data_IF_986869105887
#
_entry.id   IF_986869105887
#
_cell.length_a   1.000
_cell.length_b   1.000
_cell.length_c   1.000
_cell.angle_alpha   90.00
_cell.angle_beta   90.00
_cell.angle_gamma   90.00
#
_symmetry.space_group_name_H-M   'P 1'
#
loop_
_entity.id
_entity.type
_entity.pdbx_description
1 polymer ?
#
# COMPACT_ATOMS: atom_id res chain seq x y z
N UNK A 1 -10.02 -30.68 4.04
CA UNK A 1 -9.06 -29.90 4.93
C UNK A 1 -8.76 -28.78 3.87
N UNK A 2 -9.67 -27.49 4.82
CA UNK A 2 -9.49 -26.22 3.70
C UNK A 2 -7.57 -25.70 4.22
N UNK A 3 -7.34 -25.72 2.87
CA UNK A 3 -5.99 -24.53 3.25
C UNK A 3 -5.84 -23.30 2.69
N UNK A 4 -6.65 -22.72 2.30
CA UNK A 4 -6.77 -21.18 1.64
C UNK A 4 -7.90 -20.32 2.64
N UNK A 5 -7.86 -19.16 3.53
CA UNK A 5 -8.78 -18.90 3.66
C UNK A 5 -8.61 -17.24 2.96
N UNK A 6 -9.63 -16.94 2.72
CA UNK A 6 -9.85 -15.27 1.98
C UNK A 6 -10.39 -14.26 2.98
N UNK A 7 -9.81 -12.99 3.30
CA UNK A 7 -10.45 -12.13 4.13
C UNK A 7 -10.91 -10.53 3.19
N UNK A 8 -12.02 -10.77 3.17
CA UNK A 8 -12.38 -9.47 2.47
C UNK A 8 -13.49 -8.74 2.98
N UNK A 9 -14.23 -7.43 2.81
CA UNK A 9 -14.83 -6.58 3.48
C UNK A 9 -13.87 -6.10 3.94
N UNK A 10 -14.89 -4.39 4.58
CA UNK A 10 -13.79 -3.32 5.58
C UNK A 10 -13.23 -4.14 6.90
N UNK A 11 -13.62 -5.30 7.54
CA UNK A 11 -12.36 -5.81 8.48
C UNK A 11 -11.65 -6.10 8.31
N UNK A 12 -11.33 -6.17 6.84
CA UNK A 12 -9.84 -6.56 6.17
C UNK A 12 -8.92 -5.49 5.96
N UNK A 13 -9.43 -4.54 6.20
CA UNK A 13 -8.15 -3.41 6.43
C UNK A 13 -7.56 -3.23 7.60
N UNK A 14 -8.11 -3.86 8.68
CA UNK A 14 -6.97 -4.00 10.27
C UNK A 14 -5.73 -4.94 10.12
N UNK A 15 -4.93 -4.40 9.71
CA UNK A 15 -3.68 -4.49 9.24
C UNK A 15 -3.17 -5.61 10.27
N UNK A 16 -3.31 -5.00 11.79
CA UNK A 16 -3.13 -5.50 13.44
C UNK A 16 -4.08 -6.86 13.40
N UNK A 17 -4.94 -6.68 12.80
CA UNK A 17 -5.55 -8.19 12.99
C UNK A 17 -5.55 -9.00 12.28
N UNK A 18 -5.70 -8.80 10.89
CA UNK A 18 -4.66 -9.74 9.54
C UNK A 18 -3.37 -10.36 10.46
N UNK A 19 -2.39 -9.23 11.08
CA UNK A 19 -0.74 -9.75 10.93
C UNK A 19 -1.14 -10.86 12.58
N UNK A 20 -2.21 -11.42 13.21
CA UNK A 20 -2.02 -11.22 14.19
C UNK A 20 -2.99 -13.01 13.97
N UNK A 21 -3.88 -12.93 13.39
CA UNK A 21 -4.47 -14.24 12.38
C UNK A 21 -3.11 -15.12 11.68
N UNK A 22 -2.43 -14.15 10.92
CA UNK A 22 -1.80 -14.73 10.18
C UNK A 22 -0.88 -15.89 11.08
N UNK A 23 -0.45 -15.23 11.90
CA UNK A 23 0.72 -15.32 13.51
C UNK A 23 0.32 -16.88 13.51
N UNK A 24 -1.32 -16.74 14.00
CA UNK A 24 -1.53 -17.79 14.78
C UNK A 24 -1.96 -19.03 13.97
N UNK A 25 -2.28 -19.43 12.37
CA UNK A 25 -2.11 -19.92 11.75
C UNK A 25 -1.27 -20.67 11.65
N UNK A 26 -1.62 -22.07 10.92
CA UNK A 26 -0.38 -23.51 10.88
C UNK A 26 0.41 -22.88 9.79
N UNK A 27 1.30 -23.15 9.37
CA UNK A 27 2.12 -22.91 7.98
C UNK A 27 1.95 -23.26 6.64
N UNK A 28 0.79 -24.49 6.69
CA UNK A 28 0.35 -25.27 5.88
C UNK A 28 -0.88 -24.47 5.13
N UNK A 29 -1.32 -23.52 6.19
CA UNK A 29 -2.74 -22.55 5.80
C UNK A 29 -2.15 -21.47 4.97
N UNK A 30 -2.56 -20.82 3.81
CA UNK A 30 -2.49 -19.90 3.12
C UNK A 30 -3.12 -18.80 3.48
N UNK A 31 -3.02 -17.57 4.04
CA UNK A 31 -3.67 -16.75 4.13
C UNK A 31 -3.83 -15.61 2.97
N UNK A 32 -5.11 -15.14 2.28
CA UNK A 32 -5.36 -13.94 1.63
C UNK A 32 -5.90 -13.04 1.53
N UNK A 33 -5.17 -11.69 2.28
CA UNK A 33 -6.26 -10.84 2.49
C UNK A 33 -6.34 -9.78 1.76
N UNK A 34 -7.79 -9.13 0.96
CA UNK A 34 -7.82 -8.61 -0.58
C UNK A 34 -7.40 -7.12 -0.37
N UNK A 35 -6.64 -6.75 -1.26
CA UNK A 35 -5.74 -5.13 -1.10
C UNK A 35 -6.88 -4.29 -0.69
N UNK A 36 -8.17 -4.38 -2.16
CA UNK A 36 -8.82 -3.49 -1.61
C UNK A 36 -10.43 -4.15 -1.43
N UNK A 37 -10.22 -5.10 -0.21
CA UNK A 37 -11.58 -5.34 0.68
C UNK A 37 -12.64 -4.26 0.91
N UNK A 38 -12.66 -2.94 0.76
CA UNK A 38 -13.86 -2.19 1.07
C UNK A 38 -14.92 -2.01 -0.51
N UNK A 39 -15.35 -1.57 -0.05
CA UNK A 39 -16.87 -1.09 -1.40
C UNK A 39 -16.19 -1.37 -2.38
N UNK A 40 -14.92 -0.33 -2.84
CA UNK A 40 -14.24 -0.05 -3.78
C UNK A 40 -14.16 -1.37 -4.60
N UNK A 41 -13.92 -2.75 -3.81
CA UNK A 41 -13.32 -3.75 -4.29
C UNK A 41 -14.61 -4.84 -4.43
N UNK A 42 -15.71 -4.09 -4.86
CA UNK A 42 -17.12 -4.95 -5.19
C UNK A 42 -16.93 -4.81 -6.84
N UNK A 43 -16.33 -3.65 -7.53
CA UNK A 43 -15.98 -2.97 -8.90
C UNK A 43 -15.65 -4.25 -9.40
N UNK A 44 -14.41 -4.78 -9.06
CA UNK A 44 -13.24 -5.66 -9.11
C UNK A 44 -14.30 -6.84 -9.87
N UNK A 45 -14.13 -7.20 -8.17
CA UNK A 45 -15.79 -8.39 -7.98
C UNK A 45 -16.49 -8.81 -9.09
N UNK A 46 -17.23 -7.69 -9.36
CA UNK A 46 -18.48 -7.83 -10.23
C UNK A 46 -17.60 -8.12 -11.41
N UNK A 47 -16.67 -7.51 -12.70
CA UNK A 47 -16.13 -7.98 -13.50
C UNK A 47 -15.25 -8.66 -13.96
N UNK A 48 -14.62 -9.53 -12.49
CA UNK A 48 -13.84 -11.08 -12.46
C UNK A 48 -15.33 -11.63 -12.84
N UNK A 49 -16.67 -11.57 -11.99
CA UNK A 49 -17.42 -12.76 -11.68
C UNK A 49 -17.97 -12.48 -13.18
N UNK A 50 -18.04 -11.68 -14.03
CA UNK A 50 -18.56 -11.29 -15.23
C UNK A 50 -17.78 -12.49 -16.11
N UNK A 51 -16.41 -12.08 -16.09
CA UNK A 51 -15.51 -12.81 -16.98
C UNK A 51 -15.81 -13.69 -16.78
N UNK A 52 -15.79 -14.38 -15.34
CA UNK A 52 -15.33 -15.90 -15.25
C UNK A 52 -16.87 -17.17 -15.73
N UNK A 53 -18.39 -16.03 -15.44
CA UNK A 53 -19.42 -16.65 -16.23
C UNK A 53 -19.65 -17.11 -17.61
N UNK A 54 -18.67 -15.67 -18.26
CA UNK A 54 -18.82 -15.78 -20.17
C UNK A 54 -17.77 -16.88 -20.42
N UNK A 55 -17.13 -17.07 -19.60
CA UNK A 55 -16.22 -17.77 -19.83
C UNK A 55 -16.61 -19.41 -19.39
N UNK A 56 -17.09 -19.83 -18.47
CA UNK A 56 -17.72 -20.88 -18.25
C UNK A 56 -18.78 -20.91 -19.17
N UNK A 57 -20.15 -20.24 -19.97
CA UNK A 57 -20.87 -20.01 -20.74
C UNK A 57 -20.10 -20.83 -22.40
N UNK A 58 -19.11 -20.31 -22.58
CA UNK A 58 -18.14 -20.42 -23.59
C UNK A 58 -17.49 -22.25 -23.41
N UNK A 59 -17.81 -22.88 -22.75
CA UNK A 59 -17.54 -23.95 -22.37
C UNK A 59 -16.22 -24.12 -21.87
N UNK A 60 -15.38 -23.00 -21.53
CA UNK A 60 -14.06 -22.82 -20.83
C UNK A 60 -13.62 -23.15 -19.41
N UNK A 61 -13.24 -24.21 -18.71
CA UNK A 61 -13.45 -24.42 -17.20
C UNK A 61 -11.85 -24.47 -16.62
N UNK A 62 -10.95 -24.46 -17.64
CA UNK A 62 -9.11 -24.11 -17.13
C UNK A 62 -8.57 -22.95 -17.25
N UNK A 63 -9.23 -22.00 -16.96
CA UNK A 63 -9.19 -20.62 -17.05
C UNK A 63 -8.38 -20.19 -16.15
N UNK A 64 -6.92 -19.59 -16.65
CA UNK A 64 -6.03 -19.73 -15.60
C UNK A 64 -6.35 -18.69 -14.33
N UNK A 65 -5.72 -18.86 -13.40
CA UNK A 65 -6.14 -17.62 -12.01
C UNK A 65 -5.25 -16.71 -12.24
N UNK A 66 -5.55 -15.62 -12.69
CA UNK A 66 -4.57 -14.71 -12.74
C UNK A 66 -4.05 -13.46 -11.35
N UNK A 67 -3.17 -14.09 -11.04
CA UNK A 67 -2.65 -13.69 -9.15
C UNK A 67 -3.20 -11.82 -9.41
N UNK A 68 -3.57 -11.25 -8.46
CA UNK A 68 -3.75 -9.80 -8.19
C UNK A 68 -1.99 -9.09 -8.20
N UNK A 69 -1.53 -9.01 -8.89
CA UNK A 69 -0.04 -8.54 -8.53
C UNK A 69 -0.23 -7.33 -8.60
N UNK A 70 -1.05 -6.01 -8.58
CA UNK A 70 -1.23 -4.62 -8.62
C UNK A 70 -2.52 -4.20 -7.89
N UNK A 71 -2.45 -3.06 -7.37
CA UNK A 71 -3.93 -2.06 -7.39
C UNK A 71 -4.23 -0.95 -8.22
N UNK A 72 -3.14 -0.81 -9.38
CA UNK A 72 -2.99 0.18 -9.42
C UNK A 72 -4.09 0.36 -11.03
N UNK A 73 -5.39 0.42 -10.60
CA UNK A 73 -6.25 0.27 -11.92
C UNK A 73 -7.10 1.32 -12.31
N UNK A 74 -6.55 2.55 -11.07
CA UNK A 74 -7.62 4.03 -11.41
C UNK A 74 -7.08 4.82 -12.70
N UNK A 75 -7.44 5.76 -13.32
CA UNK A 75 -6.99 6.61 -14.09
C UNK A 75 -5.85 6.72 -14.18
N UNK A 76 -5.25 7.02 -15.72
CA UNK A 76 -4.02 8.00 -16.01
C UNK A 76 -4.63 9.04 -16.22
N UNK A 77 -3.68 10.32 -15.14
CA UNK A 77 -4.29 11.42 -16.05
C UNK A 77 -3.47 11.76 -16.74
N UNK A 78 -4.04 11.73 -18.03
CA UNK A 78 -3.10 13.32 -18.77
C UNK A 78 -3.34 14.53 -18.81
N UNK A 79 -2.92 15.66 -18.28
CA UNK A 79 -2.99 17.06 -18.00
C UNK A 79 -2.54 17.42 -19.34
N UNK A 80 -3.76 18.22 -19.61
CA UNK A 80 -3.70 18.95 -20.99
C UNK A 80 -3.21 20.04 -21.33
N UNK A 81 -1.85 20.27 -22.41
CA UNK A 81 -1.07 21.07 -22.55
C UNK A 81 -1.31 22.54 -21.81
N UNK A 82 -1.99 22.79 -22.37
CA UNK A 82 -2.83 24.22 -22.00
C UNK A 82 -2.97 24.46 -20.45
N UNK A 83 -2.73 23.03 -19.36
CA UNK A 83 -2.70 23.84 -18.01
C UNK A 83 -1.58 25.02 -17.60
N UNK A 84 -1.87 25.94 -17.04
CA UNK A 84 -1.29 27.23 -16.84
C UNK A 84 -0.46 26.79 -15.51
N UNK A 85 0.85 26.69 -15.81
CA UNK A 85 2.14 26.50 -14.66
C UNK A 85 2.80 27.55 -14.22
N UNK A 86 2.37 28.47 -14.41
CA UNK A 86 2.98 30.37 -14.23
C UNK A 86 3.25 30.41 -12.71
N UNK A 87 2.50 29.81 -12.01
CA UNK A 87 2.59 30.32 -10.39
C UNK A 87 3.64 29.13 -10.35
N UNK A 88 3.75 27.84 -10.68
CA UNK A 88 4.97 26.82 -9.94
C UNK A 88 5.99 26.91 -10.93
N UNK A 89 7.78 27.19 -9.92
CA UNK A 89 8.47 25.95 -10.86
C UNK A 89 8.45 25.11 -11.63
N UNK A 90 8.88 24.37 -12.93
CA UNK A 90 8.63 23.57 -13.53
C UNK A 90 10.20 22.77 -13.70
N UNK A 91 10.87 22.17 -12.97
CA UNK A 91 12.08 21.08 -12.89
C UNK A 91 11.94 19.89 -13.41
N UNK A 92 12.85 19.37 -14.43
CA UNK A 92 13.48 17.58 -14.01
C UNK A 92 14.16 17.68 -13.45
N UNK A 93 13.78 16.55 -12.90
CA UNK A 93 14.33 15.88 -11.65
C UNK A 93 14.66 14.50 -11.54
N UNK A 94 15.35 13.55 -10.76
CA UNK A 94 15.73 12.22 -10.99
C UNK A 94 15.48 11.48 -9.43
N UNK A 95 15.38 10.44 -9.45
CA UNK A 95 15.03 9.54 -7.65
C UNK A 95 16.09 10.31 -6.82
N UNK A 96 17.70 10.54 -7.29
CA UNK A 96 18.62 11.08 -6.44
C UNK A 96 18.32 12.74 -5.66
N UNK A 97 17.71 13.26 -6.79
CA UNK A 97 17.40 14.73 -6.37
C UNK A 97 15.99 14.18 -5.46
N UNK A 98 14.91 13.31 -5.49
CA UNK A 98 13.60 13.47 -4.25
C UNK A 98 14.50 12.22 -3.39
N UNK A 99 15.04 11.88 -3.69
CA UNK A 99 16.20 11.39 -2.11
C UNK A 99 16.99 12.31 -1.38
N UNK A 100 17.30 13.30 -2.25
CA UNK A 100 18.15 14.40 -1.30
C UNK A 100 17.05 15.22 -0.60
N UNK A 101 16.18 15.68 -1.46
CA UNK A 101 14.85 16.64 -0.48
C UNK A 101 14.34 15.75 0.74
N UNK A 102 13.98 13.88 0.41
CA UNK A 102 13.57 13.44 1.02
C UNK A 102 14.37 13.54 2.81
N UNK A 103 15.87 13.36 2.76
CA UNK A 103 17.05 13.57 3.33
C UNK A 103 17.12 14.83 4.33
N UNK A 104 16.63 15.83 3.55
CA UNK A 104 16.80 17.61 3.87
C UNK A 104 15.28 17.76 4.64
N UNK A 105 14.71 16.46 5.10
CA UNK A 105 13.42 17.03 5.45
C UNK A 105 12.33 17.69 4.52
N UNK A 106 12.18 17.45 3.39
CA UNK A 106 11.13 17.92 2.64
C UNK A 106 10.37 17.18 2.31
N UNK A 107 8.67 17.66 2.00
CA UNK A 107 7.72 16.94 2.19
C UNK A 107 7.80 16.80 0.22
N UNK A 108 8.01 15.68 -0.08
CA UNK A 108 7.81 15.29 -1.25
C UNK A 108 6.46 14.47 -1.92
N UNK A 109 5.34 14.93 -2.88
CA UNK A 109 4.15 14.24 -3.00
C UNK A 109 4.63 13.86 -4.41
N UNK A 110 4.38 12.78 -4.76
CA UNK A 110 4.40 11.93 -5.52
C UNK A 110 2.34 11.29 -6.54
N UNK A 111 3.02 11.97 -7.69
CA UNK A 111 1.77 11.82 -8.74
C UNK A 111 2.56 11.24 -9.95
N UNK A 112 2.12 10.01 -10.38
CA UNK A 112 2.55 9.55 -11.02
C UNK A 112 1.77 7.98 -11.95
N UNK A 113 1.42 8.08 -12.92
CA UNK A 113 0.96 6.99 -13.65
C UNK A 113 -0.70 6.69 -13.29
N UNK A 114 -0.77 5.37 -13.27
CA UNK A 114 -1.94 5.09 -12.58
C UNK A 114 -2.51 5.51 -11.19
N UNK A 115 -3.11 5.92 -10.62
CA UNK A 115 -3.88 6.01 -9.22
C UNK A 115 -4.07 4.53 -8.61
N UNK A 116 -3.96 3.93 -7.25
CA UNK A 116 -3.82 3.12 -6.98
C UNK A 116 -5.46 2.94 -6.51
N UNK A 117 -6.19 2.14 -6.63
CA UNK A 117 -7.72 1.53 -6.32
C UNK A 117 -7.59 0.77 -4.84
N UNK A 118 -8.64 1.59 -3.75
CA UNK A 118 -8.80 1.10 -2.44
C UNK A 118 -8.01 2.51 -1.70
N UNK A 119 -7.97 1.97 -0.39
CA UNK A 119 -7.96 2.79 0.53
C UNK A 119 -6.34 3.54 0.93
N UNK A 120 -5.39 2.65 0.27
CA UNK A 120 -3.90 2.58 0.32
C UNK A 120 -3.32 3.66 -0.44
N UNK A 121 -2.63 4.29 -0.56
CA UNK A 121 -1.30 4.93 -1.00
C UNK A 121 0.05 4.59 -1.11
N UNK A 122 0.34 3.76 -2.61
CA UNK A 122 0.92 2.95 -2.55
C UNK A 122 2.33 3.13 -3.47
N UNK A 123 2.69 4.48 -3.94
CA UNK A 123 3.81 4.92 -4.53
C UNK A 123 3.35 5.61 -5.41
N UNK A 124 1.84 5.99 -6.17
CA UNK A 124 1.15 6.55 -7.32
C UNK A 124 0.73 7.82 -6.92
N UNK A 125 0.32 8.03 -5.41
CA UNK A 125 -0.80 8.90 -4.84
C UNK A 125 -0.44 8.78 -3.64
N UNK A 126 1.11 9.19 -3.53
CA UNK A 126 1.90 9.17 -2.26
C UNK A 126 2.32 10.66 -1.91
N UNK A 127 2.24 10.89 -0.26
CA UNK A 127 2.99 11.78 0.43
C UNK A 127 4.19 10.92 1.31
N UNK A 128 5.78 11.67 0.28
CA UNK A 128 7.00 11.28 1.14
C UNK A 128 7.18 12.07 2.28
N UNK A 129 8.46 11.79 3.43
CA UNK A 129 8.03 12.16 4.10
C UNK A 129 9.48 11.13 5.04
N UNK A 130 10.84 12.07 5.61
CA UNK A 130 12.32 10.96 5.77
C UNK A 130 11.61 10.31 7.30
N UNK A 131 11.64 9.14 7.21
CA UNK A 131 10.92 8.06 8.38
C UNK A 131 11.82 7.97 9.64
N UNK A 132 13.26 8.97 9.57
CA UNK A 132 14.09 9.25 10.84
C UNK A 132 13.86 10.41 11.44
N UNK A 133 13.09 11.32 11.13
CA UNK A 133 12.65 12.63 11.50
C UNK A 133 11.51 11.88 12.76
N UNK A 134 11.87 12.05 13.93
CA UNK A 134 11.13 12.29 15.17
C UNK A 134 9.90 12.51 15.53
N UNK A 135 9.96 13.65 14.50
CA UNK A 135 8.49 15.14 14.42
C UNK A 135 7.58 14.63 12.85
N UNK A 136 8.01 13.64 12.08
CA UNK A 136 7.58 13.17 10.85
C UNK A 136 5.84 12.94 10.76
N UNK A 137 5.56 12.18 11.68
CA UNK A 137 4.19 12.13 12.16
C UNK A 137 3.25 13.21 12.11
N UNK A 138 3.73 14.28 13.02
CA UNK A 138 2.87 15.61 13.06
C UNK A 138 3.34 16.36 12.18
N UNK A 139 4.13 16.31 11.55
CA UNK A 139 4.39 17.55 10.31
C UNK A 139 3.76 16.92 9.38
N UNK A 140 3.53 15.52 8.88
CA UNK A 140 2.61 14.78 7.98
C UNK A 140 1.10 14.72 8.29
N UNK A 141 0.70 14.79 9.43
CA UNK A 141 -1.01 14.73 9.66
C UNK A 141 -0.72 15.90 9.87
N UNK A 142 -0.48 16.88 10.01
CA UNK A 142 -0.74 18.53 9.69
C UNK A 142 -1.03 18.95 8.54
N UNK A 143 -0.58 18.60 7.41
CA UNK A 143 -0.65 18.79 5.97
C UNK A 143 -1.30 17.71 5.03
N UNK A 144 -1.66 16.41 6.36
CA UNK A 144 -3.18 15.95 5.93
C UNK A 144 -4.07 16.26 6.36
N UNK A 145 -3.95 17.21 7.24
CA UNK A 145 -5.05 18.22 7.96
C UNK A 145 -6.42 16.53 8.84
N UNK A 146 -5.07 16.18 9.11
CA UNK A 146 -6.20 14.91 10.21
C UNK A 146 -5.44 14.83 11.62
N UNK A 147 -5.84 13.68 12.30
CA UNK A 147 -5.30 13.56 13.58
C UNK A 147 -3.96 13.08 13.89
N UNK A 148 -3.51 13.81 14.44
CA UNK A 148 -1.72 13.15 15.29
C UNK A 148 -1.30 12.15 15.58
N UNK A 149 -2.71 11.61 15.84
CA UNK A 149 -1.85 9.79 16.59
C UNK A 149 -2.02 8.62 15.13
N UNK A 150 -2.65 9.26 13.90
CA UNK A 150 -2.70 8.30 12.94
C UNK A 150 -1.43 7.74 12.69
N UNK A 151 -0.82 6.86 12.18
CA UNK A 151 0.26 6.26 11.80
C UNK A 151 0.60 6.44 10.23
N UNK A 152 2.22 6.18 10.25
CA UNK A 152 2.29 5.93 8.51
C UNK A 152 2.58 4.71 8.02
N UNK A 153 3.14 4.32 7.37
CA UNK A 153 3.59 2.65 6.77
C UNK A 153 5.00 3.46 6.31
N UNK A 154 6.13 2.72 6.48
CA UNK A 154 7.56 2.82 5.59
C UNK A 154 6.88 1.74 4.17
N UNK A 155 8.05 2.40 3.16
CA UNK A 155 8.20 1.78 2.28
C UNK A 155 10.03 1.76 2.13
N UNK A 156 10.34 0.14 1.69
CA UNK A 156 11.39 -0.31 1.67
C UNK A 156 11.64 -0.87 0.60
N UNK A 157 12.71 -1.65 0.20
CA UNK A 157 13.44 -2.40 -1.17
C UNK A 157 12.89 -4.46 0.05
N UNK A 158 12.52 -4.90 -0.78
CA UNK A 158 11.90 -6.02 -0.35
C UNK A 158 13.03 -6.97 0.09
N UNK A 159 14.71 -6.85 -0.51
CA UNK A 159 15.47 -7.24 -0.18
C UNK A 159 16.00 -6.99 1.26
N UNK A 160 15.60 -5.80 1.86
CA UNK A 160 15.94 -4.89 3.27
C UNK A 160 14.94 -5.46 4.56
N UNK A 161 13.97 -5.46 3.57
CA UNK A 161 12.37 -5.63 5.08
C UNK A 161 12.84 -6.29 6.15
N UNK A 162 13.60 -7.65 5.98
CA UNK A 162 13.84 -7.95 7.58
C UNK A 162 15.14 -7.61 8.27
N UNK A 163 15.81 -6.51 7.68
CA UNK A 163 17.07 -5.82 8.67
C UNK A 163 16.10 -4.86 9.57
N UNK A 164 15.07 -4.46 8.95
CA UNK A 164 14.31 -2.95 9.64
C UNK A 164 12.95 -3.48 10.32
N UNK A 165 12.47 -4.78 9.57
CA UNK A 165 10.95 -5.11 10.28
C UNK A 165 10.82 -6.24 10.56
N UNK A 166 10.23 -6.71 11.78
CA UNK A 166 9.94 -8.38 12.23
C UNK A 166 9.12 -8.68 11.17
N UNK A 167 9.16 -9.15 9.98
CA UNK A 167 8.59 -9.77 9.21
C UNK A 167 7.71 -11.06 9.54
N UNK A 168 8.08 -12.24 10.78
CA UNK A 168 8.28 -13.65 11.15
C UNK A 168 7.84 -14.21 10.11
N UNK A 169 6.05 -14.26 9.97
CA UNK A 169 5.80 -15.34 9.13
C UNK A 169 5.59 -14.83 7.93
N UNK A 170 6.14 -13.66 6.85
CA UNK A 170 5.47 -12.72 5.94
C UNK A 170 6.81 -12.60 5.20
N UNK A 171 7.02 -13.01 3.78
CA UNK A 171 8.02 -12.39 3.20
C UNK A 171 8.14 -11.30 2.20
N UNK A 172 6.70 -10.86 2.38
CA UNK A 172 6.39 -9.21 1.73
C UNK A 172 5.08 -8.77 2.42
N UNK A 173 4.84 -7.11 2.49
CA UNK A 173 3.80 -6.99 2.39
C UNK A 173 3.55 -5.87 1.18
N UNK A 174 3.20 -5.93 -0.03
CA UNK A 174 3.21 -5.23 -0.73
C UNK A 174 1.92 -3.95 -0.92
N UNK A 175 0.72 -4.85 -0.44
CA UNK A 175 -0.19 -3.81 -0.13
C UNK A 175 -0.67 -2.98 0.97
N UNK A 176 0.50 -2.75 2.24
CA UNK A 176 -0.42 -2.34 3.70
C UNK A 176 -0.92 -3.58 4.15
N UNK A 177 -1.27 -4.48 4.38
CA UNK A 177 -2.33 -5.32 4.50
C UNK A 177 -2.02 -6.07 6.03
N UNK A 178 -0.69 -5.75 6.18
CA UNK A 178 -0.27 -6.41 7.45
C UNK A 178 0.78 -5.43 8.38
N UNK A 179 0.39 -4.66 9.86
CA UNK A 179 1.26 -4.39 10.99
C UNK A 179 2.10 -5.13 11.66
N UNK A 180 3.24 -4.52 11.19
CA UNK A 180 4.89 -5.58 11.59
C UNK A 180 5.52 -4.38 12.35
N UNK A 181 6.79 -5.07 13.51
CA UNK A 181 7.12 -4.36 14.55
C UNK A 181 8.41 -3.66 13.69
N UNK A 182 8.60 -2.66 14.15
CA UNK A 182 10.26 -2.12 13.27
C UNK A 182 11.21 -2.48 14.39
N UNK A 183 12.34 -3.36 13.85
CA UNK A 183 13.43 -3.49 14.27
C UNK A 183 13.92 -2.23 15.01
N UNK A 184 13.87 -1.47 14.40
CA UNK A 184 14.98 -0.12 14.00
C UNK A 184 14.46 1.15 15.09
N UNK A 185 14.40 1.60 16.14
CA UNK A 185 14.93 2.64 16.61
C UNK A 185 14.84 3.95 15.97
N UNK A 186 15.44 3.60 15.14
CA UNK A 186 15.35 4.96 14.19
C UNK A 186 14.53 5.42 13.40
N UNK A 187 13.68 4.84 13.04
CA UNK A 187 12.29 5.05 12.38
C UNK A 187 11.48 5.40 13.02
N UNK A 188 11.64 6.44 13.71
CA UNK A 188 10.65 6.96 14.79
C UNK A 188 9.05 7.98 14.24
N UNK A 189 9.75 8.30 12.95
CA UNK A 189 8.52 9.04 11.88
C UNK A 189 7.64 7.95 11.49
N UNK A 190 7.36 6.69 11.52
CA UNK A 190 6.47 5.67 11.30
C UNK A 190 6.19 4.98 12.38
N UNK A 191 6.71 5.07 13.37
CA UNK A 191 6.74 3.74 14.21
C UNK A 191 5.57 4.19 15.14
N UNK A 192 4.46 3.32 15.34
CA UNK A 192 3.14 3.41 16.34
C UNK A 192 3.76 3.61 17.56
N UNK A 193 2.65 3.65 18.83
CA UNK A 193 3.28 3.57 20.02
C UNK A 193 3.55 2.00 20.81
N UNK A 194 2.82 0.97 20.16
CA UNK A 194 3.08 0.25 20.35
C UNK A 194 4.37 -0.89 19.48
N UNK A 195 5.27 -0.30 18.96
CA UNK A 195 6.01 -0.58 18.08
C UNK A 195 5.71 -1.03 16.81
N UNK A 196 4.98 -1.03 16.39
CA UNK A 196 3.92 -1.10 14.92
C UNK A 196 4.87 -0.30 14.09
#
# INVERSE_FOLDING_TARGET
NVKNICLSGGYALNCVANFKLRQSLPKDINLYVEPVSHDAGTAIGAAKLLYHEMRMLEGITDDPIIPQTTVKYGFQNHYPATYDFARFKKTKVTNKDVAKKLSENKIVALFKDRSELGPRALGNRSILFNPNNSKAKDIVNKVKNRESYRPFAGTILHEDCKQYFDMNVLDESPFMMYAVKAKNYSLKGIRHVDGT
#
